data_IF_360469726182
#
_entry.id   IF_360469726182
#
_cell.length_a   1.000
_cell.length_b   1.000
_cell.length_c   1.000
_cell.angle_alpha   90.00
_cell.angle_beta   90.00
_cell.angle_gamma   90.00
#
_symmetry.space_group_name_H-M   'P 1'
#
loop_
_entity.id
_entity.type
_entity.pdbx_description
1 polymer ?
#
# COMPACT_ATOMS: atom_id res chain seq x y z
N UNK A 1 9.68 10.42 29.74
CA UNK A 1 10.94 9.53 29.31
C UNK A 1 11.00 9.60 28.05
N UNK A 2 12.01 10.37 27.17
CA UNK A 2 12.40 10.39 25.58
C UNK A 2 12.70 9.21 24.78
N UNK A 3 12.06 8.26 24.49
CA UNK A 3 12.57 7.18 23.95
C UNK A 3 13.38 7.64 22.82
N UNK A 4 15.20 7.63 23.15
CA UNK A 4 16.06 7.68 22.04
C UNK A 4 15.79 7.07 20.70
N UNK A 5 14.79 7.35 20.01
CA UNK A 5 15.19 5.86 18.73
C UNK A 5 16.78 6.06 18.19
N UNK A 6 17.53 4.63 18.54
CA UNK A 6 18.44 4.61 18.04
C UNK A 6 18.52 4.67 16.70
N UNK A 7 18.56 5.67 15.53
CA UNK A 7 18.43 5.09 14.30
C UNK A 7 19.75 5.65 13.78
N UNK A 8 19.82 4.93 12.50
CA UNK A 8 21.04 4.99 11.77
C UNK A 8 20.79 6.50 11.11
N UNK A 9 21.15 8.17 10.97
CA UNK A 9 21.43 9.04 10.79
C UNK A 9 22.42 9.48 9.76
N UNK A 10 22.05 9.60 8.37
CA UNK A 10 23.13 9.77 7.08
C UNK A 10 23.41 11.40 6.94
N UNK A 11 23.88 11.77 6.17
CA UNK A 11 24.02 12.92 5.81
C UNK A 11 23.14 13.70 5.19
N UNK A 12 23.10 14.73 4.58
CA UNK A 12 22.29 15.42 3.49
C UNK A 12 22.34 14.48 1.89
N UNK A 13 21.37 14.71 1.59
CA UNK A 13 21.33 13.80 0.31
C UNK A 13 20.50 14.63 -1.22
N UNK A 14 20.89 15.16 -1.76
CA UNK A 14 20.31 16.50 -2.78
C UNK A 14 20.79 15.67 -4.26
N UNK A 15 19.65 15.66 -4.82
CA UNK A 15 19.80 14.59 -6.77
C UNK A 15 19.62 16.45 -7.30
N UNK A 16 21.11 16.44 -8.18
CA UNK A 16 21.02 18.14 -8.79
C UNK A 16 20.01 17.59 -10.19
N UNK A 17 19.66 16.17 -10.60
CA UNK A 17 18.61 15.93 -11.83
C UNK A 17 17.52 16.53 -11.55
N UNK A 18 17.05 16.66 -10.04
CA UNK A 18 15.44 16.77 -9.93
C UNK A 18 15.64 18.69 -9.82
N UNK A 19 16.61 18.84 -9.30
CA UNK A 19 16.81 20.52 -8.65
C UNK A 19 16.90 20.97 -10.45
N UNK A 20 18.06 20.58 -10.51
CA UNK A 20 17.68 21.06 -12.96
C UNK A 20 16.44 21.00 -13.50
N UNK A 21 15.89 19.78 -13.17
CA UNK A 21 14.45 19.95 -13.48
C UNK A 21 13.15 20.53 -13.35
N UNK A 22 13.16 20.90 -11.84
CA UNK A 22 12.19 21.34 -11.36
C UNK A 22 13.00 23.10 -11.09
N UNK A 23 13.54 23.46 -11.26
CA UNK A 23 14.16 24.80 -11.64
C UNK A 23 13.84 25.61 -13.45
N UNK A 24 14.26 24.40 -13.85
CA UNK A 24 14.06 24.47 -15.61
C UNK A 24 12.71 24.85 -15.87
N UNK A 25 11.69 24.03 -15.09
CA UNK A 25 10.48 23.96 -15.21
C UNK A 25 9.90 25.60 -14.89
N UNK A 26 10.35 25.63 -13.55
CA UNK A 26 9.70 27.53 -13.10
C UNK A 26 10.04 28.33 -13.86
N UNK A 27 11.74 28.31 -14.92
CA UNK A 27 11.94 28.89 -15.55
C UNK A 27 11.34 29.25 -16.34
N UNK A 28 10.94 28.40 -17.25
CA UNK A 28 9.86 28.15 -18.66
C UNK A 28 8.19 28.45 -18.29
N UNK A 29 8.58 28.95 -16.95
CA UNK A 29 6.67 29.38 -16.25
C UNK A 29 6.01 28.00 -16.14
N UNK A 30 6.27 26.99 -15.92
CA UNK A 30 5.67 25.67 -15.84
C UNK A 30 5.26 25.66 -14.35
N UNK A 31 3.90 24.92 -13.85
CA UNK A 31 3.42 24.75 -12.76
C UNK A 31 4.61 23.31 -12.14
N UNK A 32 5.16 24.24 -10.91
CA UNK A 32 5.19 23.47 -9.95
C UNK A 32 5.06 23.74 -8.45
N UNK A 33 4.33 22.27 -8.07
CA UNK A 33 2.96 22.79 -6.42
C UNK A 33 4.12 21.70 -5.60
N UNK A 34 3.95 22.30 -4.22
CA UNK A 34 4.49 21.15 -3.04
C UNK A 34 3.41 21.20 -2.66
N UNK A 35 3.04 19.83 -1.87
CA UNK A 35 2.10 19.12 -1.39
C UNK A 35 2.92 18.47 0.26
N UNK A 36 2.07 19.16 1.38
CA UNK A 36 2.59 18.64 3.43
C UNK A 36 2.38 17.35 3.31
N UNK A 37 2.51 16.78 4.38
CA UNK A 37 2.16 15.37 5.08
C UNK A 37 0.98 14.61 4.87
N UNK A 38 1.31 13.16 3.79
CA UNK A 38 0.07 12.73 3.36
C UNK A 38 -0.40 11.18 4.02
N UNK A 39 0.29 11.11 4.70
CA UNK A 39 0.50 9.95 5.38
C UNK A 39 -0.96 8.65 5.23
N UNK A 40 -0.76 8.46 3.95
CA UNK A 40 -1.61 7.46 3.59
C UNK A 40 -2.87 7.55 3.09
N UNK A 41 -2.92 8.79 3.34
CA UNK A 41 -4.41 9.03 2.86
C UNK A 41 -4.85 9.19 1.28
N UNK A 42 -4.55 8.17 0.32
CA UNK A 42 -4.58 7.74 -0.87
C UNK A 42 -5.80 8.14 -1.74
N UNK A 43 -6.78 8.51 -1.43
CA UNK A 43 -8.31 8.99 -1.70
C UNK A 43 -8.15 10.61 -2.12
N UNK A 44 -7.78 11.18 -0.45
CA UNK A 44 -7.85 12.45 -0.30
C UNK A 44 -6.52 13.18 -1.68
N UNK A 45 -5.84 12.31 -1.34
CA UNK A 45 -4.16 12.65 -2.53
C UNK A 45 -4.67 13.08 -3.26
N UNK A 46 -5.54 11.66 -4.54
CA UNK A 46 -5.92 11.63 -5.85
C UNK A 46 -6.56 12.60 -6.17
N UNK A 47 -7.92 13.28 -5.31
CA UNK A 47 -8.87 14.41 -5.10
C UNK A 47 -7.89 15.77 -5.12
N UNK A 48 -7.23 16.18 -4.69
CA UNK A 48 -6.26 17.04 -4.43
C UNK A 48 -5.50 17.07 -5.84
N UNK A 49 -4.57 16.32 -6.40
CA UNK A 49 -3.90 16.05 -7.95
C UNK A 49 -5.31 16.22 -8.71
N UNK A 50 -6.01 15.85 -8.86
CA UNK A 50 -7.53 16.34 -9.56
C UNK A 50 -7.86 17.84 -9.47
N UNK A 51 -7.75 18.54 -8.44
CA UNK A 51 -8.10 19.80 -8.49
C UNK A 51 -6.65 20.85 -9.21
N UNK A 52 -5.42 20.10 -8.85
CA UNK A 52 -4.19 20.98 -9.21
C UNK A 52 -4.52 20.97 -10.87
N UNK A 53 -5.08 19.99 -11.58
CA UNK A 53 -5.37 19.77 -13.74
C UNK A 53 -3.92 20.45 -13.79
N UNK A 54 -2.85 19.39 -13.47
CA UNK A 54 -1.63 19.58 -14.30
C UNK A 54 -1.70 19.18 -15.59
N UNK A 55 -0.77 19.82 -16.12
CA UNK A 55 -0.52 19.91 -17.64
C UNK A 55 0.97 18.46 -17.77
N UNK A 56 1.53 17.96 -18.67
CA UNK A 56 2.49 16.79 -18.56
C UNK A 56 3.80 17.13 -18.15
N UNK A 57 4.07 18.37 -18.42
CA UNK A 57 5.45 19.19 -18.06
C UNK A 57 5.29 19.96 -16.76
N UNK A 58 3.94 19.90 -15.95
CA UNK A 58 3.89 20.34 -14.51
C UNK A 58 4.52 19.41 -13.74
N UNK A 59 5.08 19.29 -12.36
CA UNK A 59 5.38 18.84 -11.50
C UNK A 59 4.83 18.89 -9.99
N UNK A 60 4.92 17.86 -9.55
CA UNK A 60 4.72 17.92 -7.95
C UNK A 60 5.53 17.36 -6.76
N UNK A 61 5.66 18.40 -6.10
CA UNK A 61 6.51 17.57 -4.80
C UNK A 61 6.21 17.12 -2.95
N UNK A 62 6.50 16.10 -3.25
CA UNK A 62 5.59 15.73 -1.83
C UNK A 62 6.70 15.80 -0.54
N UNK A 63 6.66 16.72 0.36
CA UNK A 63 7.71 16.87 1.00
C UNK A 63 7.79 15.93 2.38
N UNK A 64 7.69 14.83 2.06
CA UNK A 64 7.93 13.36 2.88
C UNK A 64 6.80 12.92 3.94
N UNK A 65 6.48 12.28 4.98
CA UNK A 65 5.51 11.53 5.75
C UNK A 65 4.77 10.98 4.61
N UNK A 66 4.88 10.29 3.61
CA UNK A 66 3.43 9.58 2.65
C UNK A 66 3.05 8.19 3.02
N UNK A 67 4.35 8.09 4.05
CA UNK A 67 3.79 6.74 4.48
C UNK A 67 2.86 7.07 6.03
N UNK A 68 2.45 5.33 6.91
CA UNK A 68 1.91 5.78 8.39
C UNK A 68 0.27 6.54 8.44
N UNK A 69 -0.35 6.24 9.36
CA UNK A 69 -1.27 6.52 9.84
C UNK A 69 -2.42 6.44 9.27
N UNK A 70 -2.13 6.92 8.03
CA UNK A 70 -3.57 6.69 6.76
C UNK A 70 -3.89 5.31 6.65
N UNK A 71 -5.46 5.19 5.88
CA UNK A 71 -5.45 3.78 5.59
C UNK A 71 -5.13 3.19 4.48
N UNK A 72 -4.23 3.61 3.37
CA UNK A 72 -3.94 3.23 2.43
C UNK A 72 -2.40 3.51 1.89
N UNK A 73 -1.09 3.54 2.80
CA UNK A 73 0.11 3.84 2.34
C UNK A 73 0.65 3.14 1.15
N UNK A 74 0.76 1.85 0.80
CA UNK A 74 1.13 0.50 0.12
C UNK A 74 0.01 1.61 -1.92
N UNK A 75 -1.11 1.63 -1.49
CA UNK A 75 -1.30 2.39 -3.12
C UNK A 75 -1.10 3.75 -2.96
N UNK A 76 -0.58 4.57 -1.92
CA UNK A 76 -0.32 5.81 -2.20
C UNK A 76 0.95 5.79 -2.96
N UNK A 77 2.17 5.12 -2.70
CA UNK A 77 3.45 4.75 -3.20
C UNK A 77 3.32 3.71 -4.35
N UNK A 78 2.44 3.40 -4.94
CA UNK A 78 1.83 2.80 -5.99
C UNK A 78 1.54 3.88 -6.82
N UNK A 79 0.09 4.91 -6.34
CA UNK A 79 -0.11 5.68 -7.50
C UNK A 79 1.16 6.89 -7.22
N UNK A 80 2.25 6.79 -6.56
CA UNK A 80 3.05 7.97 -6.75
C UNK A 80 3.96 7.63 -7.67
N UNK A 81 4.35 5.73 -7.45
CA UNK A 81 5.52 5.45 -8.47
C UNK A 81 5.28 5.52 -10.03
N UNK A 82 4.05 5.05 -10.56
CA UNK A 82 3.16 5.40 -11.41
C UNK A 82 3.19 6.79 -12.06
N UNK A 83 3.83 8.00 -11.47
CA UNK A 83 3.31 9.14 -12.22
C UNK A 83 4.63 9.88 -11.80
N UNK A 84 5.51 9.78 -13.19
CA UNK A 84 6.81 10.71 -13.11
C UNK A 84 6.57 12.39 -12.91
N UNK A 85 5.41 12.53 -13.06
CA UNK A 85 5.41 14.37 -12.62
C UNK A 85 5.50 14.40 -11.26
N UNK A 86 5.55 13.29 -10.21
CA UNK A 86 5.37 13.53 -8.83
C UNK A 86 7.07 13.36 -8.35
N UNK A 87 7.36 14.04 -7.43
CA UNK A 87 8.70 14.04 -6.98
C UNK A 87 8.41 13.72 -5.09
N UNK A 88 9.66 13.00 -4.40
CA UNK A 88 8.86 13.06 -3.16
C UNK A 88 10.56 12.90 -2.21
N UNK A 89 10.38 13.99 -1.59
CA UNK A 89 11.23 13.92 -0.50
C UNK A 89 11.15 13.05 0.59
N UNK A 90 12.50 12.59 1.28
CA UNK A 90 12.00 11.52 2.59
C UNK A 90 12.00 12.47 3.27
N UNK A 91 10.97 11.46 4.99
CA UNK A 91 10.41 12.12 5.78
C UNK A 91 10.62 11.18 6.84
N UNK A 92 10.56 11.45 8.30
CA UNK A 92 10.82 10.68 8.99
C UNK A 92 10.01 9.55 9.64
N UNK A 93 9.43 9.71 8.86
CA UNK A 93 8.29 8.06 8.91
C UNK A 93 8.79 7.12 7.92
N UNK A 94 9.06 7.49 6.21
CA UNK A 94 9.98 6.57 6.09
C UNK A 94 11.45 6.21 6.06
N UNK A 95 11.78 7.31 7.08
CA UNK A 95 13.45 6.23 7.70
C UNK A 95 12.65 5.39 8.41
N UNK A 96 11.80 5.76 9.44
CA UNK A 96 11.55 4.77 10.10
C UNK A 96 11.32 3.39 9.70
N UNK A 97 10.31 3.54 8.80
CA UNK A 97 10.15 2.19 7.94
C UNK A 97 11.62 1.57 7.46
N UNK A 98 12.25 2.67 6.89
CA UNK A 98 13.42 1.87 5.88
C UNK A 98 14.65 0.90 6.97
N UNK A 99 14.69 1.28 8.43
CA UNK A 99 15.31 0.11 9.74
C UNK A 99 14.21 -1.08 9.49
N UNK A 100 13.96 -1.31 9.06
CA UNK A 100 12.87 -2.68 8.77
C UNK A 100 13.27 -3.32 7.47
N UNK A 101 13.83 -2.72 6.95
CA UNK A 101 14.83 -3.38 5.60
C UNK A 101 16.56 -3.83 6.23
N UNK A 102 16.80 -4.84 6.01
CA UNK A 102 17.88 -5.59 6.21
C UNK A 102 18.70 -5.59 4.80
N UNK A 103 20.30 -5.52 5.06
CA UNK A 103 21.45 -6.22 4.19
C UNK A 103 20.91 -6.93 3.18
N UNK A 104 20.30 -8.23 3.73
CA UNK A 104 20.10 -9.09 2.73
C UNK A 104 18.78 -8.99 1.55
N UNK A 105 18.07 -7.85 2.08
CA UNK A 105 17.18 -7.26 1.41
C UNK A 105 15.88 -8.23 1.71
N UNK A 106 15.84 -8.88 3.22
CA UNK A 106 15.07 -9.35 4.04
C UNK A 106 13.91 -8.00 4.93
N UNK A 107 13.10 -8.42 5.08
CA UNK A 107 11.96 -7.64 6.36
C UNK A 107 11.92 -8.01 7.03
N UNK A 108 12.43 -7.27 7.97
CA UNK A 108 12.04 -7.42 10.20
C UNK A 108 11.25 -6.01 10.80
N UNK A 109 10.14 -6.34 10.52
CA UNK A 109 8.95 -5.21 11.28
C UNK A 109 10.01 -4.39 12.34
N UNK A 110 10.36 -3.29 12.36
CA UNK A 110 10.99 -2.58 13.49
C UNK A 110 9.33 -1.67 14.06
N UNK A 111 9.74 -2.88 15.80
CA UNK A 111 8.72 -2.37 16.52
C UNK A 111 8.14 -1.28 16.49
N UNK A 112 9.58 -0.04 17.03
CA UNK A 112 9.19 1.53 17.61
C UNK A 112 8.30 2.20 16.19
N UNK A 113 8.72 1.55 14.86
CA UNK A 113 8.28 2.31 13.75
C UNK A 113 6.49 2.07 14.05
N UNK A 114 6.28 0.63 14.16
CA UNK A 114 4.98 -0.06 13.97
C UNK A 114 4.53 0.98 14.85
N UNK A 115 4.70 0.99 16.10
CA UNK A 115 3.76 1.94 17.33
C UNK A 115 3.70 3.40 16.85
N UNK A 116 4.37 4.01 16.10
CA UNK A 116 4.22 5.57 15.42
C UNK A 116 3.60 5.46 14.01
N UNK A 117 2.38 4.25 13.51
CA UNK A 117 2.33 4.47 12.59
C UNK A 117 2.01 3.57 11.54
N UNK A 118 3.16 2.95 11.71
CA UNK A 118 3.94 1.92 10.46
C UNK A 118 2.56 0.14 10.45
N UNK A 119 2.06 0.06 11.56
CA UNK A 119 1.10 -0.86 11.62
C UNK A 119 -0.32 -0.51 10.37
N UNK A 120 -0.56 0.56 9.78
CA UNK A 120 -1.46 1.00 8.94
C UNK A 120 -0.89 0.90 7.95
N UNK A 121 0.52 1.06 7.83
CA UNK A 121 1.43 0.73 6.47
C UNK A 121 1.23 -0.60 5.93
N UNK A 122 2.04 -1.31 6.75
CA UNK A 122 2.28 -3.07 6.75
C UNK A 122 0.82 -3.44 6.85
N UNK A 123 -0.35 -3.43 7.32
CA UNK A 123 -1.39 -3.70 7.12
C UNK A 123 -1.80 -3.66 5.64
N UNK A 124 -1.91 -2.16 5.18
CA UNK A 124 -2.18 -2.07 3.34
C UNK A 124 -1.47 -2.78 2.71
N UNK A 125 -0.41 -3.12 2.66
CA UNK A 125 0.54 -3.80 1.71
C UNK A 125 -0.15 -5.82 2.10
N UNK A 126 -0.31 -5.95 3.69
CA UNK A 126 -1.18 -7.44 3.99
C UNK A 126 -2.28 -7.41 2.86
N UNK A 127 -3.23 -6.22 2.81
CA UNK A 127 -4.84 -6.01 1.94
C UNK A 127 -4.12 -5.83 0.36
N UNK A 128 -3.51 -5.72 -0.23
CA UNK A 128 -3.03 -5.40 -1.17
C UNK A 128 -2.87 -6.66 -2.23
N UNK A 129 -2.18 -7.56 -1.45
CA UNK A 129 -1.19 -8.47 -1.18
C UNK A 129 -2.43 -9.97 -1.10
N UNK A 130 -3.54 -9.23 -0.77
CA UNK A 130 -4.37 -10.56 -0.42
C UNK A 130 -4.19 -11.41 0.87
N UNK A 131 -3.38 -10.88 1.44
CA UNK A 131 -3.44 -11.62 2.75
C UNK A 131 -1.75 -12.45 2.57
N UNK A 132 -1.25 -12.76 1.13
CA UNK A 132 0.08 -12.93 1.03
C UNK A 132 1.31 -12.34 1.68
N UNK A 133 1.99 -13.24 2.72
CA UNK A 133 2.80 -12.12 3.65
C UNK A 133 4.27 -12.62 2.82
N UNK A 134 4.41 -12.94 1.38
CA UNK A 134 5.27 -13.44 1.26
C UNK A 134 5.56 -12.39 -0.06
N UNK A 135 4.41 -12.13 -0.62
CA UNK A 135 4.07 -10.91 -1.86
C UNK A 135 4.05 -9.65 -1.06
N UNK A 136 3.49 -9.24 0.34
CA UNK A 136 3.42 -8.13 0.74
C UNK A 136 4.51 -7.78 1.06
N UNK A 137 5.78 -8.45 1.70
CA UNK A 137 6.96 -8.52 2.35
C UNK A 137 8.12 -8.21 1.14
N UNK A 138 7.45 -8.27 -0.08
CA UNK A 138 8.53 -8.63 -1.03
C UNK A 138 8.07 -6.73 -2.16
N UNK A 139 7.05 -7.05 -2.02
CA UNK A 139 6.20 -5.28 -2.51
C UNK A 139 7.05 -4.14 -1.45
N UNK A 140 7.03 -4.24 0.00
CA UNK A 140 7.13 -3.33 0.93
C UNK A 140 9.22 -3.42 0.73
N UNK A 141 9.89 -4.89 0.63
CA UNK A 141 11.21 -4.28 0.10
C UNK A 141 11.42 -3.64 -0.75
N UNK A 142 10.92 -3.56 -1.70
CA UNK A 142 11.19 -2.97 -2.98
C UNK A 142 10.76 -1.46 -2.84
N UNK A 143 9.56 -1.38 -2.16
CA UNK A 143 9.26 0.23 -1.76
C UNK A 143 9.94 1.20 -0.67
N UNK A 144 10.52 0.27 0.27
CA UNK A 144 11.32 0.50 1.00
C UNK A 144 12.94 1.28 0.31
N UNK A 145 13.33 0.35 -0.57
CA UNK A 145 14.58 0.54 -1.02
C UNK A 145 14.52 1.44 -1.80
N UNK A 146 13.15 2.00 -2.70
CA UNK A 146 13.20 3.33 -3.19
C UNK A 146 12.78 4.58 -2.45
N UNK A 147 12.10 4.71 -1.31
CA UNK A 147 12.28 5.81 -0.15
C UNK A 147 13.58 5.97 0.42
N UNK A 148 14.84 4.83 0.53
CA UNK A 148 15.85 5.13 0.63
C UNK A 148 16.57 6.26 -0.09
N UNK A 149 16.49 5.96 -1.37
CA UNK A 149 17.05 6.92 -2.73
C UNK A 149 16.35 8.22 -2.60
N UNK A 150 15.49 8.42 -1.71
CA UNK A 150 14.91 9.67 -1.76
C UNK A 150 16.00 10.82 -1.40
N UNK A 151 15.86 12.05 -1.64
CA UNK A 151 16.42 13.38 -1.00
C UNK A 151 15.88 13.68 -0.28
N UNK A 152 16.94 14.31 0.81
CA UNK A 152 16.37 14.99 1.75
C UNK A 152 16.04 16.23 1.90
N UNK A 153 16.30 17.03 0.61
CA UNK A 153 15.95 18.28 0.22
C UNK A 153 16.43 18.43 -0.94
N UNK A 154 15.40 19.66 -1.58
CA UNK A 154 16.08 20.30 -3.23
C UNK A 154 16.08 21.79 -2.93
N UNK A 155 17.04 22.27 -3.42
CA UNK A 155 17.74 24.08 -3.64
C UNK A 155 17.47 24.05 -4.60
N UNK A 156 16.47 25.07 -4.81
CA UNK A 156 16.05 26.11 -6.20
C UNK A 156 16.84 27.68 -5.90
N UNK A 157 16.76 28.32 -6.76
CA UNK A 157 17.30 29.97 -6.91
C UNK A 157 16.59 30.26 -5.32
N UNK A 158 15.60 30.20 -5.44
CA UNK A 158 14.55 31.34 -4.83
C UNK A 158 13.53 30.25 -3.37
N UNK A 159 14.10 29.04 -3.36
CA UNK A 159 13.37 28.19 -2.66
C UNK A 159 14.34 27.00 -1.69
N UNK A 160 13.57 26.47 -0.94
CA UNK A 160 14.11 25.15 0.07
C UNK A 160 13.36 24.61 0.22
N UNK A 161 13.29 22.88 -0.21
CA UNK A 161 11.94 22.15 -0.17
C UNK A 161 12.61 21.07 1.22
N UNK A 162 12.27 20.84 2.54
CA UNK A 162 12.70 20.23 2.96
C UNK A 162 11.97 19.31 3.57
N UNK A 163 11.62 18.19 4.28
CA UNK A 163 10.83 17.71 5.47
C UNK A 163 10.42 18.61 6.09
N UNK A 164 11.22 18.61 7.10
CA UNK A 164 11.30 19.70 8.88
C UNK A 164 11.97 20.65 8.76
N UNK A 165 12.65 21.06 8.24
CA UNK A 165 13.58 22.52 8.76
C UNK A 165 15.33 22.07 8.47
N UNK A 166 15.70 23.24 8.65
CA UNK A 166 17.12 23.20 9.04
C UNK A 166 18.13 23.98 10.68
N UNK A 167 18.50 23.23 11.19
CA UNK A 167 19.09 24.04 12.66
C UNK A 167 19.61 25.12 11.85
N UNK A 168 19.14 26.23 13.01
CA UNK A 168 19.84 27.69 12.26
C UNK A 168 21.33 27.88 13.46
N UNK A 169 21.52 27.14 13.73
CA UNK A 169 23.00 27.10 14.50
C UNK A 169 24.21 26.44 13.36
N UNK A 170 23.76 25.29 12.65
CA UNK A 170 24.55 24.60 11.81
C UNK A 170 24.53 25.55 10.27
N UNK A 171 25.55 25.25 9.64
CA UNK A 171 25.65 25.96 8.24
C UNK A 171 24.60 24.71 7.36
N UNK A 172 24.14 25.18 6.49
CA UNK A 172 23.03 24.88 5.68
C UNK A 172 23.44 23.59 5.01
N UNK A 173 24.46 23.57 4.47
CA UNK A 173 25.45 22.05 3.98
C UNK A 173 25.88 21.17 4.81
N UNK A 174 25.76 21.50 5.82
CA UNK A 174 26.30 20.66 6.88
C UNK A 174 25.32 19.83 8.05
N UNK A 175 23.97 20.25 7.44
CA UNK A 175 22.69 19.70 8.07
C UNK A 175 23.09 17.67 7.66
N UNK A 176 22.29 17.03 8.40
CA UNK A 176 22.34 15.85 7.99
C UNK A 176 20.29 15.31 8.03
N UNK A 177 20.37 13.94 8.19
CA UNK A 177 18.83 13.41 8.30
C UNK A 177 18.21 13.68 10.24
N UNK A 178 19.19 13.82 11.04
CA UNK A 178 18.62 14.31 12.36
C UNK A 178 18.07 16.03 12.12
N UNK A 179 18.16 16.79 11.90
CA UNK A 179 17.99 17.73 11.24
C UNK A 179 16.91 17.98 10.47
N UNK A 180 17.49 17.40 8.95
CA UNK A 180 16.28 17.77 8.38
C UNK A 180 15.05 17.20 8.32
N UNK A 181 14.73 16.17 8.99
CA UNK A 181 14.06 15.06 8.86
C UNK A 181 13.17 15.10 9.98
N UNK A 182 13.84 15.84 11.45
CA UNK A 182 13.37 16.29 12.98
C UNK A 182 13.07 17.46 13.60
N UNK A 183 13.79 17.85 13.12
CA UNK A 183 13.41 19.93 13.68
C UNK A 183 12.22 20.02 13.82
N UNK A 184 11.84 21.06 15.21
CA UNK A 184 10.33 21.45 14.99
C UNK A 184 11.08 23.10 16.04
N UNK A 185 10.52 23.45 17.18
CA UNK A 185 10.33 24.80 17.65
C UNK A 185 11.64 25.67 17.10
N UNK A 186 12.96 25.06 16.93
CA UNK A 186 14.02 25.51 16.84
C UNK A 186 14.26 25.78 15.70
N UNK A 187 13.60 25.45 14.40
CA UNK A 187 13.53 25.93 13.05
C UNK A 187 12.55 27.14 13.20
N UNK A 188 11.28 26.78 13.56
CA UNK A 188 10.13 27.96 12.68
C UNK A 188 10.02 28.87 14.40
N UNK A 189 10.62 28.79 14.91
CA UNK A 189 10.39 29.76 15.84
C UNK A 189 11.84 30.31 15.91
N UNK A 190 12.93 30.27 15.31
CA UNK A 190 13.42 31.42 15.14
C UNK A 190 13.35 32.64 14.76
N UNK A 191 14.48 33.56 15.02
CA UNK A 191 14.24 35.14 15.03
C UNK A 191 15.03 35.71 13.84
N UNK A 192 15.77 35.01 12.72
CA UNK A 192 16.10 35.61 11.40
C UNK A 192 15.93 34.35 10.22
N UNK A 193 15.96 34.68 9.15
CA UNK A 193 15.62 33.99 8.29
C UNK A 193 17.02 33.02 7.86
N UNK A 194 17.09 31.56 8.24
CA UNK A 194 17.94 30.70 8.10
C UNK A 194 18.74 30.24 7.24
N UNK A 195 18.38 30.73 6.01
CA UNK A 195 18.73 31.07 4.13
C UNK A 195 17.84 32.49 4.04
N UNK A 196 18.92 33.84 3.90
CA UNK A 196 18.69 35.20 3.57
C UNK A 196 17.74 35.02 2.20
N UNK A 197 17.93 34.37 1.37
CA UNK A 197 17.90 34.36 -0.11
C UNK A 197 16.56 33.47 -0.58
N UNK A 198 16.40 32.68 -0.13
CA UNK A 198 15.41 31.45 -0.02
C UNK A 198 14.31 30.86 0.73
N UNK A 199 13.07 31.13 0.59
CA UNK A 199 11.84 30.59 1.10
C UNK A 199 11.92 29.04 1.41
N UNK A 200 12.07 28.82 2.75
CA UNK A 200 11.81 27.38 3.29
C UNK A 200 10.59 26.71 3.22
N UNK A 201 10.01 25.40 2.57
CA UNK A 201 8.59 24.99 2.64
C UNK A 201 9.34 24.31 2.80
N UNK A 202 8.46 23.25 4.12
CA UNK A 202 8.34 22.52 4.96
C UNK A 202 7.23 21.73 5.28
N UNK A 203 7.19 20.38 5.64
CA UNK A 203 6.32 19.63 6.50
C UNK A 203 6.27 19.55 7.87
N UNK A 204 5.92 18.15 8.54
CA UNK A 204 6.58 17.76 9.84
C UNK A 204 5.73 18.39 10.80
N UNK A 205 5.72 19.67 11.09
CA UNK A 205 5.29 20.32 12.25
C UNK A 205 4.25 20.76 11.71
N UNK A 206 3.18 20.21 12.27
CA UNK A 206 1.48 20.54 12.22
C UNK A 206 1.25 21.85 12.14
N UNK A 207 0.59 22.91 11.22
CA UNK A 207 0.11 23.73 11.36
C UNK A 207 -0.67 24.46 12.34
N UNK A 208 -1.25 23.41 13.22
CA UNK A 208 -2.25 23.50 14.76
C UNK A 208 -1.37 23.73 15.27
N UNK A 209 0.12 23.59 15.50
CA UNK A 209 1.10 23.37 16.63
C UNK A 209 2.20 25.09 15.94
N UNK A 210 2.21 25.24 14.80
CA UNK A 210 2.97 26.36 14.01
C UNK A 210 2.18 27.87 14.01
N UNK A 211 1.07 27.51 13.13
CA UNK A 211 0.59 28.43 12.90
C UNK A 211 -1.02 28.99 13.95
N UNK A 212 -1.39 30.09 13.35
CA UNK A 212 -2.26 30.72 14.36
C UNK A 212 -4.01 29.68 14.04
N UNK A 213 -3.86 29.09 13.07
CA UNK A 213 -5.42 28.21 12.43
C UNK A 213 -5.39 26.78 11.95
N UNK A 214 -5.63 25.86 12.09
CA UNK A 214 -5.46 24.37 11.96
C UNK A 214 -6.49 24.69 10.55
N UNK A 215 -5.56 23.91 9.49
CA UNK A 215 -6.38 23.51 8.16
C UNK A 215 -5.28 24.58 7.32
N UNK A 216 -5.02 25.45 7.41
CA UNK A 216 -4.65 26.78 6.55
C UNK A 216 -2.86 26.22 6.49
N UNK A 217 -2.04 26.83 5.39
CA UNK A 217 -0.50 26.85 5.50
C UNK A 217 -0.53 27.95 6.56
N UNK A 218 0.98 27.88 7.21
CA UNK A 218 1.26 28.70 7.84
C UNK A 218 2.70 29.24 7.09
N UNK A 219 2.59 31.04 7.67
CA UNK A 219 4.10 31.69 6.49
C UNK A 219 4.79 32.51 7.99
N UNK A 220 5.99 32.16 7.95
CA UNK A 220 6.90 32.72 8.90
C UNK A 220 6.33 34.68 9.30
N UNK A 221 6.69 35.24 10.28
CA UNK A 221 6.71 36.70 9.94
C UNK A 221 7.59 37.93 9.59
N UNK A 222 8.59 36.62 9.41
CA UNK A 222 10.38 37.34 9.40
C UNK A 222 9.34 36.88 7.66
N UNK A 223 10.79 38.58 6.88
CA UNK A 223 10.27 38.43 5.29
C UNK A 223 11.65 38.71 5.24
N UNK A 224 11.74 38.07 4.10
CA UNK A 224 13.36 38.10 3.45
C UNK A 224 13.69 39.73 2.37
N UNK A 225 14.83 39.81 1.76
CA UNK A 225 14.83 41.10 1.37
C UNK A 225 14.09 41.30 0.27
N UNK A 226 13.31 40.41 -0.27
CA UNK A 226 11.99 40.68 -1.77
C UNK A 226 10.56 40.38 -1.28
N UNK A 227 10.46 40.30 -0.04
CA UNK A 227 9.03 40.69 0.92
C UNK A 227 8.87 39.05 0.87
N UNK A 228 8.87 38.07 0.52
CA UNK A 228 8.80 37.00 0.47
C UNK A 228 8.91 36.38 1.97
N UNK A 229 7.68 34.72 2.79
CA UNK A 229 8.08 34.72 4.02
C UNK A 229 9.87 34.02 4.04
N UNK A 230 10.32 33.46 5.20
CA UNK A 230 11.59 33.05 5.60
C UNK A 230 11.10 31.50 5.52
N UNK A 231 10.21 31.31 5.94
CA UNK A 231 9.69 30.18 5.78
C UNK A 231 8.17 29.51 5.44
N UNK A 232 7.66 28.56 5.21
CA UNK A 232 5.97 27.96 4.66
C UNK A 232 6.05 26.70 5.18
N UNK A 233 5.05 26.51 6.16
CA UNK A 233 4.51 25.42 6.58
C UNK A 233 3.16 25.14 6.05
N UNK A 234 3.37 23.46 5.70
CA UNK A 234 2.60 22.95 4.44
C UNK A 234 1.76 21.83 5.10
N UNK A 235 2.16 21.08 6.01
CA UNK A 235 1.59 20.09 6.93
C UNK A 235 0.30 20.54 7.75
N UNK A 236 -0.78 20.72 6.81
CA UNK A 236 -2.27 21.23 7.61
C UNK A 236 -3.17 20.14 8.20
N UNK A 237 -2.34 18.95 8.40
CA UNK A 237 -2.65 17.83 9.05
C UNK A 237 -3.63 16.87 8.39
N UNK A 238 -3.42 15.96 7.51
CA UNK A 238 -4.31 14.76 6.95
C UNK A 238 -5.43 14.17 8.08
N UNK A 239 -4.76 14.39 9.01
CA UNK A 239 -5.96 13.47 9.82
C UNK A 239 -5.74 14.32 11.54
N UNK A 240 -6.83 15.03 12.03
CA UNK A 240 -7.61 16.15 13.56
C UNK A 240 -8.98 15.78 13.65
N UNK A 241 -9.10 16.54 14.31
CA UNK A 241 -10.71 16.81 14.44
C UNK A 241 -11.18 18.72 14.55
N UNK A 242 -10.45 19.23 13.54
CA UNK A 242 -10.17 20.09 13.68
C UNK A 242 -10.89 20.68 11.98
N UNK A 243 -10.23 20.60 11.04
CA UNK A 243 -9.63 20.64 9.66
C UNK A 243 -8.63 19.83 8.82
N UNK A 244 -9.48 18.65 9.22
CA UNK A 244 -8.13 17.90 8.00
C UNK A 244 -8.18 18.06 6.93
N UNK A 245 -7.06 17.57 6.32
CA UNK A 245 -6.99 17.97 4.53
C UNK A 245 -4.99 17.67 4.31
N UNK A 246 -5.21 18.09 2.97
CA UNK A 246 -4.14 18.28 2.41
C UNK A 246 -3.92 19.53 1.55
N UNK A 247 -3.12 20.25 1.46
CA UNK A 247 -2.60 21.60 1.06
C UNK A 247 -1.46 21.33 0.03
N UNK A 248 -1.65 21.96 -1.26
CA UNK A 248 -0.88 22.07 -2.24
C UNK A 248 -0.40 23.24 -2.45
N UNK A 249 0.97 23.76 -2.31
CA UNK A 249 1.42 25.39 -3.07
C UNK A 249 2.00 25.45 -4.15
N UNK A 250 1.66 26.21 -4.98
CA UNK A 250 2.28 27.19 -5.98
C UNK A 250 3.89 27.60 -5.88
N UNK A 251 5.01 27.14 -6.07
CA UNK A 251 5.92 27.50 -5.93
C UNK A 251 6.49 28.58 -6.41
N UNK A 252 6.14 29.10 -7.86
CA UNK A 252 6.10 30.77 -7.44
C UNK A 252 4.82 31.66 -7.35
N UNK A 253 4.15 31.05 -7.56
CA UNK A 253 2.63 32.45 -7.18
C UNK A 253 2.52 32.05 -5.58
N UNK A 254 2.85 31.22 -5.07
CA UNK A 254 2.21 30.79 -3.91
C UNK A 254 0.78 30.62 -3.24
N UNK A 255 -0.16 30.66 -4.71
CA UNK A 255 -1.06 29.93 -4.66
C UNK A 255 -1.96 29.10 -3.81
N UNK A 256 -2.61 27.96 -2.61
CA UNK A 256 -2.37 27.36 -1.89
C UNK A 256 -4.29 26.68 -2.50
N UNK A 257 -3.88 25.53 -2.91
CA UNK A 257 -4.87 24.77 -3.19
C UNK A 257 -4.92 23.58 -2.25
N UNK A 258 -6.31 23.35 -1.75
CA UNK A 258 -6.81 22.41 -0.38
C UNK A 258 -7.52 21.56 -0.79
N UNK A 259 -7.87 20.39 -0.25
CA UNK A 259 -8.73 19.22 -0.41
C UNK A 259 -8.59 18.61 1.27
N UNK A 260 -9.85 19.18 2.09
CA UNK A 260 -10.82 18.09 2.75
C UNK A 260 -10.09 16.73 2.87
N UNK A 261 -9.99 16.09 3.75
CA UNK A 261 -9.68 14.53 4.13
C UNK A 261 -11.18 13.86 4.22
N UNK A 262 -11.04 12.93 3.04
CA UNK A 262 -12.42 12.40 2.53
C UNK A 262 -12.82 11.44 3.52
N UNK A 263 -14.47 11.42 3.90
CA UNK A 263 -15.79 10.94 4.43
C UNK A 263 -14.83 9.63 5.22
N UNK A 264 -14.39 8.84 3.64
CA UNK A 264 -14.38 7.43 3.55
C UNK A 264 -12.81 7.05 4.18
N UNK A 265 -12.11 8.25 4.47
CA UNK A 265 -10.44 7.99 5.04
C UNK A 265 -10.19 8.43 6.27
N UNK A 266 -11.81 9.14 6.85
CA UNK A 266 -11.71 9.81 8.34
C UNK A 266 -11.30 9.16 9.33
N UNK A 267 -11.15 7.74 9.79
CA UNK A 267 -10.57 6.75 10.60
C UNK A 267 -10.76 7.57 12.10
N UNK A 268 -10.40 8.87 11.95
CA UNK A 268 -10.46 9.60 13.47
C UNK A 268 -11.44 9.74 13.66
N UNK A 269 -12.72 9.77 13.08
CA UNK A 269 -13.85 10.43 13.53
C UNK A 269 -14.62 9.36 14.12
N UNK A 270 -14.29 8.09 14.12
CA UNK A 270 -14.73 6.74 14.42
C UNK A 270 -14.84 6.87 15.89
N UNK A 271 -15.61 6.21 16.89
CA UNK A 271 -15.23 6.08 18.59
C UNK A 271 -14.18 5.27 18.59
N UNK A 272 -13.27 5.48 19.45
CA UNK A 272 -12.34 4.05 20.03
C UNK A 272 -11.99 3.62 18.82
N UNK A 273 -11.22 4.53 17.64
CA UNK A 273 -10.88 4.00 16.37
C UNK A 273 -9.37 4.55 16.68
N UNK A 274 -8.49 4.02 16.87
CA UNK A 274 -6.92 4.11 17.33
C UNK A 274 -6.26 3.92 15.76
N UNK A 275 -4.92 4.79 15.42
CA UNK A 275 -3.75 4.53 14.37
C UNK A 275 -3.31 2.84 13.98
N UNK A 276 -3.38 2.15 15.34
CA UNK A 276 -3.22 0.85 15.15
C UNK A 276 -3.80 0.19 15.01
N UNK A 277 -5.46 0.57 15.28
CA UNK A 277 -6.62 -0.46 14.81
C UNK A 277 -6.82 -0.24 13.08
N UNK A 278 -6.72 1.12 12.71
CA UNK A 278 -6.84 1.33 11.03
C UNK A 278 -6.46 -0.03 10.23
N UNK A 279 -4.88 -0.34 10.37
CA UNK A 279 -4.15 -1.20 9.65
C UNK A 279 -4.60 -2.94 10.06
N UNK A 280 -5.20 -2.57 11.13
CA UNK A 280 -6.17 -4.09 11.65
C UNK A 280 -7.55 -4.15 11.18
N UNK A 281 -8.07 -3.28 11.34
CA UNK A 281 -9.58 -2.86 10.75
C UNK A 281 -9.98 -3.04 8.91
N UNK A 282 -9.39 -1.88 8.48
CA UNK A 282 -9.65 -2.00 7.43
C UNK A 282 -8.34 -2.71 6.48
N UNK A 283 -7.58 -2.93 7.12
CA UNK A 283 -6.64 -4.29 6.71
C UNK A 283 -7.48 -5.47 6.31
N UNK A 284 -8.12 -6.29 7.82
CA UNK A 284 -8.98 -7.15 7.88
C UNK A 284 -10.28 -7.13 6.88
N UNK A 285 -10.86 -6.28 7.21
CA UNK A 285 -12.33 -6.00 6.64
C UNK A 285 -12.21 -5.64 5.36
N UNK A 286 -11.48 -5.37 4.38
CA UNK A 286 -11.51 -5.42 3.11
C UNK A 286 -10.72 -6.81 2.71
N UNK A 287 -10.44 -7.77 3.16
CA UNK A 287 -9.68 -8.98 2.71
C UNK A 287 -11.15 -10.07 3.08
N UNK A 288 -11.66 -9.75 4.34
CA UNK A 288 -12.79 -10.45 4.66
C UNK A 288 -13.97 -10.27 3.78
N UNK A 289 -14.06 -8.97 3.04
CA UNK A 289 -15.47 -8.86 2.06
C UNK A 289 -14.99 -9.11 0.83
N UNK A 290 -13.63 -8.65 0.74
CA UNK A 290 -13.20 -9.50 -0.95
C UNK A 290 -13.94 -10.84 -0.65
N UNK A 291 -12.85 -11.75 0.41
CA UNK A 291 -13.36 -13.14 0.46
C UNK A 291 -15.02 -14.00 0.63
N UNK A 292 -15.62 -12.95 1.49
CA UNK A 292 -16.76 -12.96 1.25
C UNK A 292 -17.17 -12.42 -0.33
N UNK A 293 -17.30 -11.76 -0.88
CA UNK A 293 -18.04 -11.70 -2.23
C UNK A 293 -17.07 -12.82 -3.35
N UNK A 294 -15.91 -12.74 -3.15
CA UNK A 294 -15.43 -14.28 -3.87
C UNK A 294 -16.30 -15.52 -3.35
N UNK A 295 -16.55 -15.87 -2.41
CA UNK A 295 -17.53 -17.18 -1.76
C UNK A 295 -18.61 -16.98 -2.14
N UNK A 296 -19.46 -15.78 -2.31
CA UNK A 296 -20.36 -15.15 -3.00
C UNK A 296 -20.75 -15.78 -4.62
N UNK A 297 -19.99 -14.84 -4.77
CA UNK A 297 -19.40 -15.48 -6.23
C UNK A 297 -19.17 -16.70 -6.59
N UNK A 298 -18.66 -17.63 -6.01
CA UNK A 298 -18.11 -18.88 -6.15
C UNK A 298 -19.39 -19.71 -5.90
N UNK A 299 -20.44 -19.53 -5.06
CA UNK A 299 -21.60 -19.88 -4.43
C UNK A 299 -22.84 -19.83 -6.24
N UNK A 300 -22.96 -18.85 -6.46
CA UNK A 300 -23.65 -18.19 -7.45
C UNK A 300 -22.87 -18.91 -8.62
N UNK A 301 -21.83 -19.19 -8.97
CA UNK A 301 -21.44 -20.63 -10.48
C UNK A 301 -21.83 -21.49 -9.71
N UNK A 302 -21.57 -22.21 -9.08
CA UNK A 302 -21.76 -23.17 -8.24
C UNK A 302 -23.50 -23.61 -8.64
N UNK A 303 -24.35 -22.58 -8.46
CA UNK A 303 -25.34 -22.38 -8.50
C UNK A 303 -26.19 -22.77 -9.94
N UNK A 304 -25.61 -21.75 -10.59
CA UNK A 304 -25.91 -21.75 -12.11
C UNK A 304 -25.50 -22.98 -12.88
N UNK A 305 -24.42 -24.04 -12.43
CA UNK A 305 -24.00 -24.90 -12.72
C UNK A 305 -24.47 -26.01 -12.69
N UNK A 306 -25.21 -25.92 -11.13
CA UNK A 306 -26.03 -27.11 -11.07
C UNK A 306 -27.57 -26.64 -11.51
N UNK A 307 -28.28 -25.55 -11.73
CA UNK A 307 -29.09 -24.96 -12.67
C UNK A 307 -29.31 -25.84 -14.14
N UNK A 308 -27.76 -26.03 -14.56
CA UNK A 308 -27.45 -26.08 -16.16
C UNK A 308 -27.10 -28.04 -16.15
N UNK A 309 -27.80 -28.65 -15.16
CA UNK A 309 -27.34 -30.16 -15.08
C UNK A 309 -25.75 -30.45 -14.45
N UNK A 310 -24.92 -30.15 -13.90
CA UNK A 310 -23.75 -30.35 -13.91
C UNK A 310 -23.46 -30.61 -12.54
N UNK A 311 -22.91 -31.56 -11.96
CA UNK A 311 -23.06 -32.26 -10.82
C UNK A 311 -21.85 -32.11 -10.71
N UNK A 312 -21.45 -31.54 -9.31
CA UNK A 312 -20.32 -31.00 -8.80
C UNK A 312 -19.52 -32.23 -8.08
N UNK A 313 -18.10 -32.26 -8.10
CA UNK A 313 -17.22 -33.56 -7.44
C UNK A 313 -17.51 -33.84 -5.56
N UNK A 314 -17.09 -32.45 -4.97
CA UNK A 314 -17.97 -32.30 -3.38
C UNK A 314 -19.42 -32.77 -3.02
N UNK A 315 -20.57 -32.47 -4.43
CA UNK A 315 -21.54 -33.32 -4.21
C UNK A 315 -21.67 -34.53 -4.26
N UNK A 316 -21.00 -35.25 -4.36
CA UNK A 316 -20.95 -37.00 -3.96
C UNK A 316 -20.67 -37.46 -3.12
N UNK A 317 -19.84 -37.03 -2.29
CA UNK A 317 -19.39 -36.95 -0.96
C UNK A 317 -20.78 -37.32 0.07
N UNK A 318 -21.94 -36.58 -0.08
CA UNK A 318 -22.88 -36.14 0.97
C UNK A 318 -23.93 -37.07 0.21
N UNK A 319 -23.70 -38.24 -0.81
CA UNK A 319 -25.11 -38.71 -1.21
C UNK A 319 -24.85 -40.25 -0.79
N UNK A 320 -26.01 -41.05 0.15
CA UNK A 320 -26.65 -42.29 0.16
C UNK A 320 -26.17 -42.86 -1.04
N UNK A 321 -25.55 -43.63 -1.52
CA UNK A 321 -25.53 -44.19 -2.99
C UNK A 321 -26.76 -45.49 -2.88
N UNK A 322 -27.40 -45.73 -1.50
CA UNK A 322 -28.56 -46.59 -1.11
C UNK A 322 -30.20 -45.37 -1.85
N UNK A 323 -30.35 -44.20 -2.03
CA UNK A 323 -30.70 -42.91 -1.82
C UNK A 323 -30.96 -42.79 -3.51
N UNK A 324 -30.01 -43.10 -4.25
CA UNK A 324 -30.07 -42.68 -5.55
C UNK A 324 -31.04 -43.25 -6.43
N UNK A 325 -31.90 -42.19 -7.74
CA UNK A 325 -33.16 -42.33 -7.83
C UNK A 325 -32.45 -43.80 -9.14
N UNK A 326 -33.34 -44.82 -9.60
CA UNK A 326 -32.71 -45.97 -10.07
C UNK A 326 -32.96 -45.61 -11.77
N UNK A 327 -32.93 -44.53 -12.24
CA UNK A 327 -32.26 -44.24 -13.82
C UNK A 327 -30.60 -43.46 -13.66
N UNK A 328 -30.33 -43.67 -12.83
CA UNK A 328 -28.68 -43.34 -12.40
C UNK A 328 -27.94 -44.21 -11.47
N UNK A 329 -28.35 -45.44 -12.11
CA UNK A 329 -27.85 -46.74 -11.99
C UNK A 329 -26.75 -46.99 -12.63
N UNK A 330 -25.70 -47.19 -12.74
CA UNK A 330 -24.27 -47.49 -13.19
C UNK A 330 -24.39 -49.01 -13.93
N UNK A 331 -24.47 -49.68 -14.68
CA UNK A 331 -24.14 -51.00 -15.47
C UNK A 331 -22.54 -51.48 -15.65
N UNK A 332 -22.62 -52.04 -14.53
CA UNK A 332 -20.98 -52.58 -15.24
C UNK A 332 -21.05 -54.22 -15.39
N UNK A 333 -20.91 -54.49 -16.47
CA UNK A 333 -20.57 -55.76 -17.24
C UNK A 333 -18.82 -55.68 -17.00
N UNK A 334 -18.30 -57.08 -16.29
CA UNK A 334 -17.19 -57.43 -16.28
C UNK A 334 -17.13 -58.38 -17.49
N UNK A 335 -15.88 -57.65 -18.74
CA UNK A 335 -15.40 -58.60 -19.60
C UNK A 335 -14.28 -58.75 -20.72
N UNK A 336 -13.21 -58.99 -20.04
CA UNK A 336 -12.11 -59.71 -20.31
C UNK A 336 -10.89 -58.55 -20.74
N UNK A 337 -9.53 -59.65 -20.12
CA UNK A 337 -8.54 -59.59 -20.64
C UNK A 337 -7.10 -58.62 -20.44
N UNK A 338 -8.28 -57.22 -20.34
CA UNK A 338 -6.91 -55.98 -20.08
C UNK A 338 -7.73 -55.32 -18.99
N UNK A 339 -6.91 -55.01 -17.99
CA UNK A 339 -7.11 -54.62 -16.71
C UNK A 339 -8.06 -53.13 -17.17
N UNK A 340 -9.11 -52.75 -17.58
CA UNK A 340 -9.69 -51.53 -17.84
C UNK A 340 -11.73 -51.80 -17.60
N UNK A 341 -11.83 -51.19 -15.94
CA UNK A 341 -13.22 -51.44 -15.85
C UNK A 341 -13.94 -50.24 -17.02
N UNK A 342 -15.24 -50.33 -17.38
CA UNK A 342 -16.12 -49.55 -18.53
C UNK A 342 -17.21 -49.47 -17.65
N UNK A 343 -17.83 -48.40 -17.48
CA UNK A 343 -18.89 -47.61 -16.96
C UNK A 343 -19.87 -46.99 -17.85
N UNK A 344 -21.64 -47.37 -18.01
CA UNK A 344 -21.73 -47.09 -19.13
C UNK A 344 -23.00 -46.58 -18.00
N UNK A 345 -23.07 -44.63 -18.25
CA UNK A 345 -24.34 -43.68 -18.67
C UNK A 345 -25.29 -44.09 -18.75
N UNK A 346 -26.66 -43.95 -17.84
CA UNK A 346 -27.81 -43.60 -18.38
C UNK A 346 -28.45 -44.00 -19.60
N UNK A 347 -28.82 -44.98 -20.72
CA UNK A 347 -29.05 -44.53 -21.88
C UNK A 347 -28.36 -45.05 -23.04
N UNK A 348 -27.01 -45.63 -22.61
CA UNK A 348 -26.25 -46.46 -23.24
C UNK A 348 -26.11 -48.06 -23.50
N UNK A 349 -26.05 -48.10 -24.34
CA UNK A 349 -26.32 -49.54 -25.07
C UNK A 349 -25.06 -50.33 -24.97
N UNK A 350 -24.85 -51.56 -24.24
CA UNK A 350 -23.79 -52.22 -24.75
C UNK A 350 -23.23 -53.08 -25.27
N UNK A 351 -24.40 -53.06 -26.04
CA UNK A 351 -24.08 -53.74 -27.45
C UNK A 351 -23.13 -53.00 -28.85
N UNK A 352 -23.17 -51.74 -28.65
CA UNK A 352 -22.89 -50.94 -29.89
C UNK A 352 -21.98 -50.52 -29.67
N UNK A 353 -21.05 -50.44 -30.92
CA UNK A 353 -19.41 -50.42 -31.00
C UNK A 353 -18.90 -49.08 -31.16
N UNK A 354 -20.05 -47.93 -31.67
CA UNK A 354 -19.75 -46.65 -32.37
C UNK A 354 -20.91 -46.01 -32.06
N UNK A 355 -20.47 -44.90 -31.07
CA UNK A 355 -21.04 -43.78 -30.80
C UNK A 355 -21.73 -43.32 -32.09
N UNK A 356 -23.12 -43.30 -32.41
CA UNK A 356 -24.05 -42.41 -33.08
C UNK A 356 -25.05 -41.85 -31.96
N UNK A 357 -24.53 -40.36 -32.53
CA UNK A 357 -24.44 -39.27 -31.64
C UNK A 357 -25.85 -38.71 -31.90
N UNK A 358 -27.32 -39.01 -31.59
CA UNK A 358 -28.40 -37.97 -31.82
C UNK A 358 -28.64 -37.99 -29.82
N UNK A 359 -28.24 -37.17 -29.45
CA UNK A 359 -29.10 -36.58 -27.88
C UNK A 359 -28.54 -36.77 -26.84
N UNK A 360 -28.92 -36.17 -25.04
CA UNK A 360 -27.70 -35.29 -24.64
C UNK A 360 -27.51 -36.53 -23.26
N UNK A 361 -27.40 -37.87 -23.59
CA UNK A 361 -27.65 -38.79 -22.24
C UNK A 361 -26.62 -39.77 -22.37
N UNK A 362 -25.90 -40.62 -23.34
CA UNK A 362 -24.90 -41.80 -23.97
C UNK A 362 -23.82 -41.16 -22.84
N UNK A 363 -23.17 -42.10 -22.12
CA UNK A 363 -21.18 -41.55 -22.17
C UNK A 363 -20.53 -42.87 -21.63
N UNK A 364 -19.53 -43.24 -21.78
CA UNK A 364 -18.29 -43.89 -21.45
C UNK A 364 -17.53 -43.63 -20.62
N UNK A 365 -17.24 -44.02 -19.42
CA UNK A 365 -16.06 -43.82 -18.70
C UNK A 365 -15.23 -45.15 -19.06
N UNK A 366 -13.57 -44.82 -19.26
CA UNK A 366 -12.63 -45.65 -19.48
C UNK A 366 -11.71 -45.69 -17.97
N UNK A 367 -12.12 -46.79 -16.89
CA UNK A 367 -11.03 -46.25 -16.06
C UNK A 367 -9.93 -47.49 -16.14
N UNK A 368 -8.71 -47.00 -15.95
CA UNK A 368 -7.18 -47.96 -15.37
C UNK A 368 -7.21 -48.62 -14.42
N UNK A 369 -7.43 -50.00 -14.56
CA UNK A 369 -7.11 -50.31 -13.05
C UNK A 369 -5.53 -50.09 -12.87
N UNK A 370 -5.12 -49.41 -11.96
CA UNK A 370 -3.47 -49.06 -11.37
C UNK A 370 -3.44 -50.09 -10.17
N UNK A 371 -3.11 -51.30 -9.88
CA UNK A 371 -2.70 -52.60 -9.26
C UNK A 371 -1.40 -53.24 -9.76
N UNK A 372 -0.38 -52.24 -9.55
CA UNK A 372 0.74 -53.09 -9.67
C UNK A 372 1.81 -52.38 -8.98
N UNK A 373 2.45 -52.53 -7.75
CA UNK A 373 3.87 -52.14 -7.17
C UNK A 373 4.07 -51.22 -7.76
N UNK A 374 4.43 -49.97 -6.82
CA UNK A 374 5.74 -48.96 -6.81
C UNK A 374 4.64 -47.78 -5.70
N UNK A 375 4.93 -48.26 -4.09
CA UNK A 375 5.21 -47.08 -3.47
C UNK A 375 5.24 -47.88 -1.83
N UNK A 376 6.39 -48.81 -1.82
CA UNK A 376 7.00 -48.90 -0.18
C UNK A 376 8.38 -48.62 -0.20
N UNK A 377 8.58 -47.41 -0.18
CA UNK A 377 9.84 -46.85 0.47
C UNK A 377 9.33 -45.63 0.92
N UNK A 378 9.55 -45.31 2.46
CA UNK A 378 9.53 -44.24 3.15
C UNK A 378 8.45 -43.10 3.67
N UNK A 379 7.88 -44.25 4.37
CA UNK A 379 7.05 -44.39 5.32
C UNK A 379 6.74 -45.19 6.62
N UNK A 380 8.15 -45.41 7.09
CA UNK A 380 8.13 -46.26 8.69
C UNK A 380 9.54 -44.38 9.08
N UNK A 381 9.13 -44.20 9.74
CA UNK A 381 10.09 -43.52 10.85
C UNK A 381 8.92 -42.38 11.69
N UNK A 382 8.57 -42.65 12.68
CA UNK A 382 8.19 -41.93 13.23
C UNK A 382 7.03 -41.67 14.02
N UNK A 383 6.08 -42.27 14.96
CA UNK A 383 5.43 -42.06 16.23
C UNK A 383 4.88 -43.20 17.12
N UNK A 384 5.78 -43.22 18.08
CA UNK A 384 5.54 -44.22 18.99
C UNK A 384 6.18 -43.07 20.04
N UNK A 385 5.90 -42.34 21.03
CA UNK A 385 5.91 -42.10 22.64
C UNK A 385 5.50 -42.70 23.39
N UNK A 386 5.69 -43.49 24.22
CA UNK A 386 5.84 -43.77 25.61
C UNK A 386 6.08 -43.93 26.97
N UNK A 387 7.02 -43.50 27.39
CA UNK A 387 7.51 -43.28 28.90
C UNK A 387 7.71 -45.43 29.19
N UNK A 388 9.32 -45.49 29.53
CA UNK A 388 9.40 -46.40 30.53
C UNK A 388 10.72 -45.55 31.50
#
# INVERSE_FOLDING_TARGET
MGCKLDLPLGPSFRDAHIEADLQGRLDEGRNVWAIGDIHGHLGTFRALMYRLKLNPEDRVVCLGDMIDRGPDSAGLIDYIRSHPQIICLKGNHELMAITSLQDDGSVKLWRPWLERGGRSTWGSYIVRAHGDLYDAKKQFASDLMWMDNLPNHIVLDDLRLVHAGYDPRMPLDMQGDKELLWIRKRFYTHEYAVDPNRTVVFGHSTTTKVGPSPGYVAESEIRLNDGRPAWIAMDVGAYNHVAPGLAAIHLKSLQVVKQTTLRSERWFDLPDCREAKIGAHFGLDILRSSHRREVVSALRAKRKLKMAGVVLQEDLDDYDVESMPRHVMFTSTEANETSNRVLHGPGTDPSERHLRLPGPTGFRIYRKDSNAASLTQHASVKLKRIRG
#
